data_IF_840021068576
#
_entry.id   IF_840021068576
#
_cell.length_a   1.000
_cell.length_b   1.000
_cell.length_c   1.000
_cell.angle_alpha   90.00
_cell.angle_beta   90.00
_cell.angle_gamma   90.00
#
_symmetry.space_group_name_H-M   'P 1'
#
loop_
_entity.id
_entity.type
_entity.pdbx_description
1 polymer ?
#
# COMPACT_ATOMS: atom_id res chain seq x y z
N UNK A 1 12.56 28.68 -14.31
CA UNK A 1 11.77 28.45 -13.16
C UNK A 1 12.42 29.35 -12.46
N UNK A 2 13.51 30.07 -12.31
CA UNK A 2 14.36 30.79 -11.47
C UNK A 2 13.70 32.18 -11.75
N UNK A 3 13.48 32.67 -12.94
CA UNK A 3 12.46 34.22 -13.10
C UNK A 3 11.28 33.85 -12.47
N UNK A 4 10.49 33.57 -11.83
CA UNK A 4 9.20 33.39 -11.85
C UNK A 4 9.10 33.63 -10.72
N UNK A 5 8.17 34.55 -9.97
CA UNK A 5 7.94 35.01 -8.26
C UNK A 5 6.30 35.28 -8.45
N UNK A 6 5.74 34.43 -7.83
CA UNK A 6 4.33 34.46 -7.29
C UNK A 6 3.48 34.84 -8.77
N UNK A 7 3.80 33.28 -9.59
CA UNK A 7 2.98 33.10 -11.04
C UNK A 7 3.08 34.30 -11.93
N UNK A 8 4.00 35.00 -12.01
CA UNK A 8 4.35 36.12 -12.72
C UNK A 8 5.68 35.91 -13.04
N UNK A 9 6.24 36.15 -14.73
CA UNK A 9 8.04 36.70 -14.88
C UNK A 9 8.46 37.48 -13.91
N UNK A 10 9.60 37.85 -13.65
CA UNK A 10 10.53 38.59 -12.93
C UNK A 10 10.76 39.99 -13.76
N UNK A 11 10.78 39.60 -14.79
CA UNK A 11 11.49 40.48 -15.93
C UNK A 11 9.74 40.63 -16.67
N UNK A 12 9.33 41.67 -16.19
CA UNK A 12 8.28 42.18 -16.71
C UNK A 12 6.62 41.91 -16.24
N UNK A 13 6.65 41.38 -15.65
CA UNK A 13 5.15 40.91 -14.84
C UNK A 13 4.48 40.06 -15.55
N UNK A 14 4.42 39.32 -16.39
CA UNK A 14 3.55 38.50 -17.06
C UNK A 14 3.11 37.21 -16.66
N UNK A 15 1.94 36.84 -16.26
CA UNK A 15 1.67 35.82 -16.29
C UNK A 15 1.99 35.03 -16.81
N UNK A 16 2.69 34.10 -15.73
CA UNK A 16 3.39 32.65 -16.61
C UNK A 16 2.37 31.18 -15.94
N UNK A 17 1.85 30.76 -17.80
CA UNK A 17 1.34 29.51 -17.34
C UNK A 17 2.27 27.88 -17.69
N UNK A 18 2.01 26.87 -17.02
CA UNK A 18 2.53 25.69 -17.56
C UNK A 18 1.83 25.48 -18.48
N UNK A 19 2.74 24.99 -19.71
CA UNK A 19 2.52 24.21 -20.46
C UNK A 19 3.18 23.21 -20.52
N UNK A 20 2.95 22.01 -21.48
CA UNK A 20 3.57 21.19 -21.99
C UNK A 20 3.96 21.75 -23.55
N UNK A 21 5.55 21.76 -23.97
CA UNK A 21 6.18 21.27 -24.63
C UNK A 21 6.64 20.44 -25.61
N UNK A 22 6.49 20.60 -27.29
CA UNK A 22 8.23 18.98 -27.34
C UNK A 22 9.65 20.08 -27.50
N UNK A 23 10.43 19.54 -26.85
CA UNK A 23 11.68 19.85 -26.96
C UNK A 23 12.34 18.44 -26.65
N UNK A 24 14.02 18.85 -27.21
CA UNK A 24 15.03 18.14 -27.56
C UNK A 24 15.18 18.01 -26.15
N UNK A 25 15.64 16.63 -25.53
CA UNK A 25 16.17 16.04 -24.52
C UNK A 25 16.84 15.10 -24.37
N UNK A 26 18.07 14.96 -23.82
CA UNK A 26 19.31 14.16 -23.77
C UNK A 26 18.40 13.29 -22.57
N UNK A 27 18.80 11.79 -22.95
CA UNK A 27 18.22 10.52 -21.56
C UNK A 27 19.76 10.74 -21.15
N UNK A 28 19.97 11.35 -19.92
CA UNK A 28 21.47 11.93 -19.37
C UNK A 28 21.27 10.71 -18.41
N UNK A 29 20.56 9.88 -18.01
CA UNK A 29 20.24 8.78 -17.01
C UNK A 29 20.60 7.80 -17.85
N UNK A 30 20.51 7.43 -18.73
CA UNK A 30 21.39 6.72 -19.36
C UNK A 30 22.83 6.42 -19.18
N UNK A 31 23.33 7.68 -19.03
CA UNK A 31 24.71 7.62 -18.60
C UNK A 31 25.22 7.59 -17.67
N UNK A 32 24.54 7.40 -16.43
CA UNK A 32 24.47 8.12 -15.25
C UNK A 32 24.85 6.79 -14.48
N UNK A 33 25.67 5.72 -14.55
CA UNK A 33 26.30 4.92 -14.48
C UNK A 33 27.44 4.85 -14.73
N UNK A 34 28.15 5.40 -16.52
CA UNK A 34 29.37 5.07 -16.71
C UNK A 34 30.01 6.60 -16.08
N UNK A 35 29.18 7.59 -16.28
CA UNK A 35 29.66 8.88 -14.88
C UNK A 35 30.54 8.69 -13.70
N UNK A 36 29.55 7.78 -12.91
CA UNK A 36 29.60 6.99 -11.75
C UNK A 36 30.96 6.34 -11.96
N UNK A 37 30.94 5.39 -12.79
CA UNK A 37 32.46 4.66 -12.70
C UNK A 37 33.43 5.52 -13.43
N UNK A 38 33.41 6.76 -14.56
CA UNK A 38 34.35 6.98 -14.49
C UNK A 38 34.95 8.10 -13.49
N UNK A 39 34.66 8.95 -12.36
CA UNK A 39 34.89 9.16 -11.28
C UNK A 39 36.02 8.46 -11.08
N UNK A 40 36.24 7.13 -10.87
CA UNK A 40 37.26 5.99 -10.09
C UNK A 40 38.76 5.97 -11.06
N UNK A 41 38.28 6.66 -12.52
CA UNK A 41 39.55 7.21 -13.37
C UNK A 41 39.63 8.18 -13.57
N UNK A 42 39.84 9.33 -12.76
CA UNK A 42 39.73 10.57 -13.04
C UNK A 42 40.74 11.01 -11.95
N UNK A 43 41.51 12.18 -12.15
CA UNK A 43 42.78 12.77 -11.06
C UNK A 43 42.14 14.09 -9.99
N UNK A 44 40.77 13.71 -9.09
CA UNK A 44 39.94 14.24 -8.43
C UNK A 44 40.12 14.32 -7.03
N UNK A 45 39.98 15.39 -6.11
CA UNK A 45 39.86 14.85 -4.75
C UNK A 45 38.58 14.15 -4.59
N UNK A 46 38.80 13.69 -3.75
CA UNK A 46 37.69 12.61 -3.00
C UNK A 46 36.67 13.18 -2.38
N UNK A 47 36.57 14.47 -1.98
CA UNK A 47 35.52 15.08 -1.63
C UNK A 47 34.97 15.78 -2.79
N UNK A 48 35.76 16.11 -4.39
CA UNK A 48 34.85 16.44 -5.44
C UNK A 48 34.11 15.62 -6.13
N UNK A 49 34.83 14.53 -5.92
CA UNK A 49 34.04 12.85 -6.49
C UNK A 49 32.75 12.39 -5.83
N UNK A 50 32.70 12.90 -4.46
CA UNK A 50 31.92 12.32 -3.77
C UNK A 50 30.31 13.31 -3.86
N UNK A 51 31.15 14.90 -4.48
CA UNK A 51 29.89 16.11 -4.55
C UNK A 51 29.10 14.98 -5.55
N UNK A 52 30.18 14.81 -6.71
CA UNK A 52 29.87 14.29 -8.29
C UNK A 52 29.29 12.75 -8.33
N UNK A 53 29.22 11.86 -7.34
CA UNK A 53 28.00 10.61 -6.53
C UNK A 53 27.07 11.70 -6.15
N UNK A 54 26.93 12.11 -5.47
CA UNK A 54 25.96 12.79 -4.73
C UNK A 54 24.74 13.35 -5.26
N UNK A 55 25.43 14.05 -6.50
CA UNK A 55 25.16 14.79 -7.41
C UNK A 55 23.87 13.58 -8.56
N UNK A 56 24.83 12.88 -9.31
CA UNK A 56 23.96 11.75 -9.67
C UNK A 56 23.04 11.18 -9.09
N UNK A 57 23.17 10.62 -7.72
CA UNK A 57 21.90 10.12 -6.40
C UNK A 57 21.79 9.00 -7.03
N UNK A 58 22.81 8.50 -7.25
CA UNK A 58 22.24 6.50 -7.53
C UNK A 58 21.73 6.14 -6.26
N UNK A 59 20.06 5.49 -6.48
CA UNK A 59 19.15 4.66 -5.35
C UNK A 59 18.82 3.60 -6.02
N UNK A 60 19.30 2.38 -5.01
CA UNK A 60 19.05 1.08 -5.31
C UNK A 60 17.54 0.65 -3.86
N UNK A 61 16.54 0.00 -5.36
CA UNK A 61 15.49 -0.05 -4.41
C UNK A 61 14.49 -0.61 -4.93
N UNK A 62 13.15 -0.61 -4.64
CA UNK A 62 11.98 -1.58 -5.26
C UNK A 62 11.47 -0.38 -6.11
N UNK A 63 10.47 -0.76 -6.79
CA UNK A 63 9.59 -0.28 -7.72
C UNK A 63 8.03 -1.56 -7.36
N UNK A 64 7.27 -0.81 -6.69
CA UNK A 64 5.90 -1.62 -6.53
C UNK A 64 4.67 -1.26 -7.01
N UNK A 65 3.77 -1.95 -7.23
CA UNK A 65 2.61 -1.31 -7.91
C UNK A 65 1.42 -1.60 -6.89
N UNK A 66 0.58 -0.73 -6.67
CA UNK A 66 -0.25 -0.13 -5.43
C UNK A 66 -1.75 -0.23 -6.06
N UNK A 67 -2.65 -1.55 -6.81
CA UNK A 67 -3.99 -1.65 -7.20
C UNK A 67 -4.80 -0.53 -6.70
N UNK A 68 -5.47 0.45 -7.39
CA UNK A 68 -6.49 1.30 -6.68
C UNK A 68 -7.72 0.52 -6.59
N UNK A 69 -8.05 0.60 -5.35
CA UNK A 69 -10.03 0.29 -5.39
C UNK A 69 -10.81 0.79 -6.49
N UNK A 70 -11.11 0.63 -7.40
CA UNK A 70 -12.49 1.02 -8.17
C UNK A 70 -13.67 0.69 -7.25
N UNK A 71 -14.13 1.76 -6.60
CA UNK A 71 -15.57 1.83 -5.83
C UNK A 71 -16.51 1.57 -7.25
N UNK A 72 -17.89 1.55 -7.28
CA UNK A 72 -19.03 1.28 -7.98
C UNK A 72 -19.71 3.25 -7.83
N UNK A 73 -19.59 3.69 -8.83
CA UNK A 73 -20.34 5.24 -8.97
C UNK A 73 -21.65 5.33 -8.09
N UNK A 74 -21.46 5.45 -6.46
CA UNK A 74 -22.38 5.70 -5.93
C UNK A 74 -22.26 5.08 -4.17
N UNK A 75 -21.54 4.24 -4.03
CA UNK A 75 -21.32 4.20 -2.90
C UNK A 75 -19.41 4.57 -1.78
N UNK A 76 -19.97 5.77 -1.33
CA UNK A 76 -18.70 6.29 -0.72
C UNK A 76 -18.95 5.66 0.81
N UNK A 77 -18.81 4.84 1.19
CA UNK A 77 -18.70 4.60 2.67
C UNK A 77 -17.64 3.38 3.06
N UNK A 78 -16.58 3.10 3.50
CA UNK A 78 -16.15 2.02 3.64
C UNK A 78 -15.48 2.51 4.76
N UNK A 79 -15.81 2.40 6.12
CA UNK A 79 -15.17 2.49 7.33
C UNK A 79 -13.69 1.34 7.37
N UNK A 80 -13.11 1.58 7.66
CA UNK A 80 -11.30 0.70 7.92
C UNK A 80 -11.76 -0.11 8.29
N UNK A 81 -12.03 -1.58 7.87
CA UNK A 81 -11.80 -2.62 8.10
C UNK A 81 -13.33 -3.84 7.85
N UNK A 82 -14.05 -2.93 6.86
CA UNK A 82 -14.65 -4.08 6.13
C UNK A 82 -15.31 -3.81 5.15
N UNK A 83 -15.25 -5.03 4.25
CA UNK A 83 -15.81 -4.85 2.72
C UNK A 83 -17.29 -4.69 3.04
N UNK A 84 -17.47 -4.18 3.06
CA UNK A 84 -19.19 -3.66 3.18
C UNK A 84 -19.97 -2.84 2.09
N UNK A 85 -20.55 -3.18 1.14
CA UNK A 85 -21.55 -2.29 0.33
C UNK A 85 -23.06 -1.99 0.77
N UNK A 86 -23.59 -2.68 1.62
CA UNK A 86 -25.11 -3.16 1.45
C UNK A 86 -25.93 -2.04 2.91
N UNK A 87 -27.09 -1.75 2.44
CA UNK A 87 -27.91 -1.06 3.60
C UNK A 87 -28.02 -1.95 4.77
N UNK A 88 -27.33 -2.93 4.60
CA UNK A 88 -28.31 -3.83 5.79
C UNK A 88 -26.46 -4.13 6.88
N UNK A 89 -25.57 -2.98 6.78
CA UNK A 89 -24.25 -3.51 6.82
C UNK A 89 -24.58 -3.70 9.08
N UNK A 90 -25.03 -2.63 9.13
CA UNK A 90 -25.34 -2.45 10.76
C UNK A 90 -25.81 -3.83 11.48
N UNK A 91 -26.55 -4.88 10.96
CA UNK A 91 -27.86 -6.15 11.35
C UNK A 91 -26.49 -7.25 11.02
N UNK A 92 -25.58 -7.15 9.54
CA UNK A 92 -24.89 -8.12 9.49
C UNK A 92 -23.39 -8.33 10.42
N UNK A 93 -23.06 -6.81 10.72
CA UNK A 93 -21.77 -6.88 11.70
C UNK A 93 -22.34 -7.58 13.56
N UNK A 94 -23.78 -7.17 13.66
CA UNK A 94 -24.38 -7.86 15.32
C UNK A 94 -24.10 -9.01 14.82
N UNK A 95 -24.59 -9.81 13.50
CA UNK A 95 -24.81 -11.28 13.30
C UNK A 95 -23.20 -11.77 13.51
N UNK A 96 -22.16 -11.36 12.89
CA UNK A 96 -20.79 -11.55 13.01
C UNK A 96 -20.28 -11.79 14.14
N UNK A 97 -20.80 -10.51 15.32
CA UNK A 97 -20.40 -11.18 16.33
C UNK A 97 -21.20 -11.80 17.31
N UNK A 98 -22.24 -12.35 16.92
CA UNK A 98 -23.06 -13.13 17.71
C UNK A 98 -22.08 -14.58 16.97
N UNK A 99 -22.12 -15.07 15.91
CA UNK A 99 -21.25 -16.18 15.40
C UNK A 99 -19.96 -16.28 15.73
N UNK A 100 -19.50 -14.92 15.95
CA UNK A 100 -18.07 -15.44 16.61
C UNK A 100 -18.39 -15.50 17.96
N UNK A 101 -18.72 -15.06 18.99
CA UNK A 101 -18.93 -15.48 19.78
C UNK A 101 -19.52 -17.01 21.05
N UNK A 102 -20.63 -17.86 19.51
CA UNK A 102 -20.96 -18.99 19.70
C UNK A 102 -20.85 -19.57 18.40
N UNK A 103 -19.47 -20.00 18.25
CA UNK A 103 -18.43 -20.80 17.01
C UNK A 103 -18.96 -22.36 16.80
N UNK A 104 -19.35 -23.09 15.57
CA UNK A 104 -19.34 -24.71 15.94
C UNK A 104 -17.87 -25.08 16.32
N UNK A 105 -18.09 -26.22 16.85
CA UNK A 105 -16.75 -27.16 17.44
C UNK A 105 -16.23 -27.17 16.05
N UNK A 106 -16.33 -27.46 14.80
CA UNK A 106 -15.18 -27.61 14.15
C UNK A 106 -14.62 -26.34 13.52
N UNK A 107 -15.71 -24.79 13.83
CA UNK A 107 -14.95 -23.96 12.90
C UNK A 107 -13.88 -23.42 14.73
N UNK A 108 -14.45 -23.76 15.79
CA UNK A 108 -13.30 -23.29 16.92
C UNK A 108 -11.85 -24.29 16.49
N UNK A 109 -12.00 -25.38 16.73
CA UNK A 109 -10.57 -25.98 15.67
C UNK A 109 -9.77 -25.63 14.83
N UNK A 110 -10.43 -24.98 13.90
CA UNK A 110 -9.82 -24.68 12.46
C UNK A 110 -9.41 -23.22 12.82
N UNK A 111 -10.16 -22.02 13.90
CA UNK A 111 -9.75 -20.76 14.25
C UNK A 111 -8.47 -21.19 15.09
N UNK A 112 -8.63 -21.77 15.94
CA UNK A 112 -7.16 -22.33 16.61
C UNK A 112 -5.87 -22.30 16.21
N UNK A 113 -5.99 -22.97 14.63
CA UNK A 113 -4.70 -22.90 13.80
C UNK A 113 -4.72 -21.84 12.49
N UNK A 114 -5.87 -21.35 12.92
CA UNK A 114 -5.70 -19.94 11.65
C UNK A 114 -4.97 -18.31 12.39
N UNK A 115 -5.65 -18.30 13.89
CA UNK A 115 -5.59 -17.07 14.69
C UNK A 115 -4.01 -17.01 14.77
N UNK A 116 -3.86 -15.76 14.98
CA UNK A 116 -2.18 -15.44 15.43
C UNK A 116 -1.77 -15.73 14.28
N UNK A 117 -1.88 -15.27 12.96
CA UNK A 117 -0.70 -15.95 12.03
C UNK A 117 -0.46 -17.53 12.65
N UNK A 118 -0.78 -18.42 13.14
CA UNK A 118 0.06 -19.93 13.58
C UNK A 118 0.38 -20.40 12.03
N UNK A 119 -0.83 -20.23 10.96
CA UNK A 119 -0.83 -21.14 9.66
C UNK A 119 0.89 -20.12 8.95
N UNK A 120 1.38 -20.89 8.96
CA UNK A 120 3.11 -20.18 8.01
C UNK A 120 2.59 -18.72 8.16
N UNK A 121 2.41 -17.77 8.86
CA UNK A 121 2.32 -16.38 8.75
C UNK A 121 1.31 -15.81 8.45
N UNK A 122 0.09 -16.65 7.66
CA UNK A 122 -1.08 -16.12 7.14
C UNK A 122 -1.91 -15.55 7.87
N UNK A 123 -2.30 -14.08 7.87
CA UNK A 123 -3.37 -13.16 8.67
C UNK A 123 -5.25 -13.86 7.99
N UNK A 124 -5.84 -14.51 8.77
CA UNK A 124 -7.28 -15.26 8.69
C UNK A 124 -8.13 -13.67 9.55
N UNK A 125 -8.92 -13.72 9.44
CA UNK A 125 -10.24 -13.48 9.90
C UNK A 125 -11.28 -14.23 9.98
N UNK A 126 -12.12 -14.15 10.96
CA UNK A 126 -13.36 -14.84 11.35
C UNK A 126 -14.37 -14.09 11.48
N UNK A 127 -15.16 -14.85 10.81
CA UNK A 127 -16.66 -14.21 10.61
C UNK A 127 -16.83 -12.91 9.74
N UNK A 128 -15.55 -12.90 8.95
CA UNK A 128 -15.74 -11.42 8.18
C UNK A 128 -16.84 -11.19 6.94
N UNK A 129 -17.46 -9.63 7.14
CA UNK A 129 -18.06 -9.12 5.97
C UNK A 129 -17.53 -9.14 4.91
N UNK A 130 -17.93 -9.60 3.90
CA UNK A 130 -17.92 -9.01 2.48
C UNK A 130 -18.73 -8.94 1.61
N UNK A 131 -19.41 -7.82 1.04
CA UNK A 131 -20.68 -6.92 0.84
C UNK A 131 -21.55 -7.57 1.84
N UNK A 132 -22.39 -8.10 1.37
CA UNK A 132 -24.08 -8.77 2.23
C UNK A 132 -23.77 -10.00 2.98
N UNK A 133 -22.69 -10.78 2.90
CA UNK A 133 -22.10 -11.98 3.02
C UNK A 133 -21.30 -11.96 4.41
N UNK A 134 -21.41 -12.88 5.38
CA UNK A 134 -20.58 -13.44 6.13
C UNK A 134 -19.95 -14.39 6.29
N UNK A 135 -18.48 -14.80 5.97
CA UNK A 135 -17.51 -15.75 5.70
C UNK A 135 -16.89 -16.33 7.16
N UNK A 136 -17.14 -17.32 6.90
CA UNK A 136 -16.43 -17.73 8.18
C UNK A 136 -14.88 -18.01 8.60
N UNK A 137 -14.08 -17.74 7.41
CA UNK A 137 -12.84 -17.50 7.60
C UNK A 137 -12.37 -16.57 6.38
N UNK A 138 -11.59 -15.84 6.41
CA UNK A 138 -10.69 -15.22 5.12
C UNK A 138 -9.35 -15.01 5.34
N UNK A 139 -8.65 -14.90 4.09
CA UNK A 139 -7.08 -14.72 4.01
C UNK A 139 -7.19 -13.56 3.02
N UNK A 140 -7.43 -12.30 3.15
CA UNK A 140 -7.38 -10.65 2.38
C UNK A 140 -6.23 -10.69 1.61
N UNK A 141 -5.00 -11.08 2.03
CA UNK A 141 -4.04 -10.90 1.43
C UNK A 141 -3.83 -11.92 0.42
N UNK A 142 -4.34 -13.27 0.15
CA UNK A 142 -4.57 -14.22 -0.66
C UNK A 142 -5.92 -14.24 -1.63
N UNK A 143 -6.64 -13.59 -1.07
CA UNK A 143 -8.31 -13.41 -1.30
C UNK A 143 -8.89 -14.72 -1.02
N UNK A 144 -8.41 -15.77 -0.17
CA UNK A 144 -8.91 -17.15 -0.12
C UNK A 144 -10.34 -16.87 1.31
N UNK A 145 -10.87 -17.13 0.88
CA UNK A 145 -12.62 -17.44 1.55
C UNK A 145 -12.49 -19.35 1.81
N UNK A 146 -12.67 -19.50 3.60
CA UNK A 146 -12.62 -20.99 3.66
C UNK A 146 -13.86 -20.91 4.81
N UNK A 147 -14.92 -21.48 4.31
CA UNK A 147 -16.33 -22.28 4.70
C UNK A 147 -16.34 -23.21 5.67
N UNK A 148 -17.25 -23.44 6.54
CA UNK A 148 -16.98 -24.80 7.45
C UNK A 148 -18.81 -25.06 7.33
N UNK A 149 -19.18 -26.43 6.07
CA UNK A 149 -20.18 -26.45 6.05
C UNK A 149 -20.75 -27.64 7.07
N UNK A 150 -21.93 -27.66 7.71
CA UNK A 150 -22.54 -28.63 8.50
C UNK A 150 -23.48 -29.40 8.09
N UNK A 151 -23.86 -30.13 8.84
CA UNK A 151 -25.27 -31.16 7.76
C UNK A 151 -26.35 -30.78 7.54
N UNK A 152 -26.91 -29.63 7.63
CA UNK A 152 -28.35 -29.10 7.55
C UNK A 152 -28.53 -28.15 5.89
N UNK A 153 -27.85 -27.76 5.14
CA UNK A 153 -28.09 -27.14 3.79
C UNK A 153 -28.39 -27.87 2.99
N UNK A 154 -29.08 -28.95 2.44
CA UNK A 154 -29.84 -29.75 1.26
C UNK A 154 -30.84 -28.73 0.78
N UNK A 155 -31.60 -27.30 1.55
CA UNK A 155 -32.33 -26.59 1.00
C UNK A 155 -31.96 -25.29 0.39
N UNK A 156 -30.60 -24.94 0.00
CA UNK A 156 -30.48 -23.57 -0.40
C UNK A 156 -29.12 -23.60 -1.53
N UNK A 157 -29.05 -24.85 -2.44
CA UNK A 157 -28.11 -24.65 -3.49
C UNK A 157 -28.26 -23.65 -4.46
N UNK A 158 -29.34 -23.15 -4.59
CA UNK A 158 -29.43 -21.67 -5.86
C UNK A 158 -28.60 -20.78 -5.15
N UNK A 159 -29.14 -20.51 -3.78
CA UNK A 159 -28.07 -19.01 -2.49
C UNK A 159 -26.81 -18.96 -2.34
N UNK A 160 -26.60 -20.75 -2.27
CA UNK A 160 -25.13 -20.70 -2.09
C UNK A 160 -24.02 -20.54 -3.61
N UNK A 161 -24.90 -20.78 -4.32
CA UNK A 161 -24.49 -20.69 -5.93
C UNK A 161 -24.32 -19.12 -6.41
N UNK A 162 -25.40 -18.53 -5.73
CA UNK A 162 -25.32 -16.86 -6.41
C UNK A 162 -23.50 -16.32 -5.25
N UNK A 163 -24.01 -16.90 -4.04
CA UNK A 163 -23.12 -15.97 -2.67
C UNK A 163 -21.75 -16.71 -3.52
N UNK A 164 -21.45 -17.53 -3.76
CA UNK A 164 -20.50 -17.99 -4.54
C UNK A 164 -19.65 -17.26 -6.05
N UNK A 165 -20.76 -16.93 -6.37
CA UNK A 165 -20.42 -16.51 -7.96
C UNK A 165 -19.95 -14.85 -7.30
N UNK A 166 -20.79 -14.18 -6.68
CA UNK A 166 -20.50 -12.90 -6.06
C UNK A 166 -19.07 -12.50 -5.48
N UNK A 167 -18.56 -13.64 -4.66
CA UNK A 167 -16.90 -13.81 -4.61
C UNK A 167 -16.37 -14.04 -5.01
N UNK A 168 -16.22 -14.53 -6.09
CA UNK A 168 -15.56 -15.08 -7.17
C UNK A 168 -15.43 -14.05 -8.34
N UNK A 169 -16.59 -13.32 -8.19
CA UNK A 169 -16.43 -12.21 -9.41
C UNK A 169 -15.56 -11.18 -8.37
N UNK A 170 -15.45 -11.31 -6.98
CA UNK A 170 -15.00 -10.16 -6.46
C UNK A 170 -12.86 -10.96 -6.47
N UNK A 171 -12.73 -11.58 -7.30
CA UNK A 171 -11.19 -12.26 -7.17
C UNK A 171 -11.20 -13.36 -6.05
N UNK A 172 -12.19 -13.38 -5.20
CA UNK A 172 -12.15 -14.50 -3.94
C UNK A 172 -12.66 -15.92 -4.32
N UNK A 173 -11.47 -17.39 -4.20
CA UNK A 173 -11.45 -18.21 -4.05
C UNK A 173 -12.06 -18.61 -3.00
N UNK A 174 -13.28 -19.15 -2.87
CA UNK A 174 -13.83 -20.37 -1.96
C UNK A 174 -13.55 -21.24 -1.74
N UNK A 175 -13.14 -22.24 -0.71
CA UNK A 175 -13.04 -23.14 -0.71
C UNK A 175 -13.95 -24.04 0.72
N UNK A 176 -14.66 -25.22 0.70
CA UNK A 176 -15.41 -25.51 1.80
C UNK A 176 -15.23 -27.01 2.69
N UNK A 177 -15.09 -26.92 3.52
CA UNK A 177 -14.81 -28.34 4.56
C UNK A 177 -16.03 -28.71 5.49
N UNK A 178 -16.31 -30.03 5.41
CA UNK A 178 -17.47 -30.48 6.12
C UNK A 178 -16.77 -30.52 7.57
N UNK A 179 -17.53 -30.28 8.31
CA UNK A 179 -17.45 -30.71 9.72
C UNK A 179 -17.04 -31.66 10.04
N UNK A 180 -17.02 -32.81 9.83
CA UNK A 180 -16.32 -34.33 10.18
C UNK A 180 -14.93 -34.28 9.43
N UNK A 181 -14.57 -33.32 8.39
CA UNK A 181 -13.32 -33.19 7.56
C UNK A 181 -12.38 -32.63 8.45
N UNK A 182 -12.79 -31.78 9.56
CA UNK A 182 -12.27 -30.41 10.03
C UNK A 182 -11.68 -31.42 11.70
N UNK A 183 -12.88 -32.17 12.22
CA UNK A 183 -12.56 -32.91 13.50
C UNK A 183 -12.17 -34.04 12.94
N UNK A 184 -11.98 -35.00 11.85
CA UNK A 184 -11.23 -36.17 11.66
C UNK A 184 -10.10 -35.95 11.42
N UNK A 185 -9.76 -35.32 10.03
CA UNK A 185 -8.33 -34.51 9.86
C UNK A 185 -7.83 -33.57 9.48
N UNK A 186 -7.25 -32.89 10.64
CA UNK A 186 -7.02 -31.18 10.61
C UNK A 186 -5.85 -31.09 9.41
N UNK A 187 -4.52 -32.02 9.88
CA UNK A 187 -3.87 -31.77 9.46
C UNK A 187 -3.87 -31.89 7.94
N UNK A 188 -4.45 -32.62 7.18
CA UNK A 188 -5.51 -32.58 5.56
C UNK A 188 -5.67 -31.34 5.38
N UNK A 189 -6.18 -30.90 6.44
CA UNK A 189 -7.24 -29.52 5.78
C UNK A 189 -6.42 -28.28 5.66
N UNK A 190 -5.75 -28.47 6.31
CA UNK A 190 -4.15 -26.89 6.96
C UNK A 190 -3.39 -27.55 5.64
N UNK A 191 -2.98 -28.60 5.04
CA UNK A 191 -2.53 -28.80 3.62
C UNK A 191 -3.29 -28.50 2.79
N UNK A 192 -4.84 -28.55 2.99
CA UNK A 192 -5.38 -28.33 1.70
C UNK A 192 -5.39 -26.40 1.59
N UNK A 193 -5.19 -26.09 2.51
CA UNK A 193 -5.53 -24.41 2.98
C UNK A 193 -4.37 -23.77 2.32
N UNK A 194 -3.25 -24.76 2.95
CA UNK A 194 -2.05 -24.13 2.46
C UNK A 194 -1.96 -24.38 0.41
N UNK A 195 -1.95 -25.51 0.12
CA UNK A 195 -2.28 -25.51 -1.50
C UNK A 195 -3.14 -24.53 -2.05
N UNK A 196 -4.03 -24.46 -1.46
CA UNK A 196 -5.07 -23.60 -1.84
C UNK A 196 -4.64 -22.08 -2.26
N UNK A 197 -3.32 -21.61 -1.24
CA UNK A 197 -3.14 -20.23 -0.77
C UNK A 197 -1.91 -19.99 -1.34
N UNK A 198 -1.12 -21.22 -2.06
CA UNK A 198 0.07 -21.45 -3.04
C UNK A 198 -0.23 -21.36 -4.62
N UNK A 199 -1.21 -22.19 -4.76
CA UNK A 199 -2.30 -22.04 -6.13
C UNK A 199 -2.46 -20.88 -6.67
N UNK A 200 -3.22 -20.16 -5.62
CA UNK A 200 -3.95 -18.85 -5.61
C UNK A 200 -2.50 -18.08 -6.35
N UNK A 201 -2.33 -17.70 -7.45
CA UNK A 201 -1.38 -16.93 -7.79
C UNK A 201 -1.21 -15.41 -7.42
N UNK A 202 -0.06 -14.82 -6.91
CA UNK A 202 0.14 -13.60 -6.30
C UNK A 202 -0.82 -12.87 -7.15
N UNK A 203 -1.68 -12.38 -6.56
CA UNK A 203 -2.46 -11.03 -7.24
C UNK A 203 -2.14 -10.54 -8.66
N UNK A 204 -2.39 -11.51 -9.71
CA UNK A 204 -1.74 -11.43 -11.07
C UNK A 204 -2.61 -10.47 -11.45
N UNK A 205 -2.29 -8.84 -11.18
CA UNK A 205 -3.46 -8.18 -11.99
C UNK A 205 -3.10 -8.46 -13.32
N UNK A 206 -4.34 -9.08 -14.10
CA UNK A 206 -4.60 -9.51 -15.35
C UNK A 206 -4.68 -8.12 -15.70
N UNK A 207 -4.53 -8.15 -16.94
CA UNK A 207 -4.42 -7.57 -18.42
C UNK A 207 -5.98 -6.25 -18.53
N UNK A 208 -6.68 -6.12 -17.39
CA UNK A 208 -8.01 -5.95 -16.73
C UNK A 208 -8.42 -5.16 -15.43
N UNK A 209 -7.48 -5.14 -14.39
CA UNK A 209 -7.06 -4.36 -13.53
C UNK A 209 -6.95 -2.98 -13.69
N UNK A 210 -7.88 -2.24 -12.88
CA UNK A 210 -7.93 -0.90 -12.98
C UNK A 210 -6.52 -0.08 -12.84
N UNK A 211 -6.31 1.47 -12.43
CA UNK A 211 -5.71 1.80 -12.25
C UNK A 211 -4.78 1.59 -11.45
N UNK A 212 -3.41 1.87 -11.05
CA UNK A 212 -2.48 1.56 -9.99
C UNK A 212 -1.37 2.87 -9.94
N UNK A 213 -1.22 2.44 -8.58
CA UNK A 213 -0.04 3.37 -8.21
C UNK A 213 1.15 3.13 -8.32
N UNK A 214 1.58 3.76 -8.92
CA UNK A 214 3.74 2.70 -9.06
C UNK A 214 4.08 3.72 -8.03
N UNK A 215 5.37 3.23 -7.35
CA UNK A 215 5.99 3.52 -5.90
C UNK A 215 7.27 3.22 -6.36
N UNK A 216 8.22 3.87 -6.45
CA UNK A 216 9.77 3.92 -6.28
C UNK A 216 10.17 4.46 -4.53
N UNK A 217 10.72 3.00 -3.88
CA UNK A 217 11.35 2.77 -2.78
C UNK A 217 12.66 2.51 -2.46
N UNK A 218 13.41 3.30 -1.60
CA UNK A 218 14.96 2.75 -1.22
C UNK A 218 14.99 1.73 0.24
N UNK A 219 12.82 1.75 0.60
CA UNK A 219 13.13 0.99 1.90
C UNK A 219 11.90 -0.28 1.81
N UNK A 220 12.08 -0.82 0.93
CA UNK A 220 11.12 -1.78 0.66
C UNK A 220 10.41 -2.87 1.93
N UNK A 221 11.74 -3.27 3.06
CA UNK A 221 11.33 -3.91 4.57
C UNK A 221 10.33 -2.94 5.18
N UNK A 222 10.31 -1.27 4.60
CA UNK A 222 8.73 -1.04 5.50
C UNK A 222 7.69 -0.94 4.94
N UNK A 223 7.61 -1.70 3.55
CA UNK A 223 5.80 -2.26 3.20
C UNK A 223 4.81 -2.65 3.96
N UNK A 224 5.12 -3.23 4.52
CA UNK A 224 4.22 -3.47 5.95
C UNK A 224 3.69 -2.81 6.89
N UNK A 225 4.44 -1.76 7.12
CA UNK A 225 3.96 0.07 7.46
C UNK A 225 3.41 0.71 6.62
N UNK A 226 3.04 0.42 5.95
CA UNK A 226 2.31 1.68 4.93
C UNK A 226 0.67 1.60 5.41
N UNK A 227 0.52 3.11 6.01
CA UNK A 227 -1.01 3.52 5.85
C UNK A 227 -1.42 4.71 5.43
N UNK A 228 -1.36 5.47 4.40
CA UNK A 228 -1.64 5.95 3.71
C UNK A 228 -0.70 6.33 2.13
N UNK A 229 -1.21 6.23 1.01
CA UNK A 229 -0.43 7.18 -0.12
C UNK A 229 -0.90 8.21 -0.20
N UNK A 230 0.74 9.25 -0.94
CA UNK A 230 0.66 10.42 -1.24
C UNK A 230 1.09 10.32 -2.28
N UNK A 231 0.11 11.57 -3.55
CA UNK A 231 0.31 11.71 -4.98
C UNK A 231 1.36 13.49 -5.05
N UNK A 232 2.19 13.37 -6.03
CA UNK A 232 2.28 14.93 -6.08
C UNK A 232 0.93 15.53 -6.77
N UNK A 233 0.72 17.03 -6.73
CA UNK A 233 -0.55 17.86 -6.97
C UNK A 233 -0.65 17.90 -8.46
N UNK A 234 0.03 17.24 -8.84
CA UNK A 234 0.45 17.31 -10.43
C UNK A 234 0.27 15.94 -11.16
N UNK A 235 -0.11 15.09 -10.22
CA UNK A 235 0.09 13.80 -10.96
C UNK A 235 -1.24 13.19 -11.38
N UNK A 236 -0.94 12.73 -12.58
CA UNK A 236 -2.10 12.68 -13.91
C UNK A 236 -2.91 11.52 -13.44
N UNK A 237 -2.86 11.19 -11.96
CA UNK A 237 -3.93 10.27 -11.02
C UNK A 237 -4.77 10.61 -10.52
N UNK A 238 -4.62 11.87 -9.84
CA UNK A 238 -5.24 12.63 -8.62
C UNK A 238 -6.20 13.30 -9.29
N UNK A 239 -6.56 13.71 -10.83
CA UNK A 239 -8.13 14.26 -11.47
C UNK A 239 -8.57 12.74 -11.67
N UNK A 240 -7.92 11.75 -11.93
CA UNK A 240 -8.92 10.62 -12.28
C UNK A 240 -9.75 9.62 -10.97
N UNK A 241 -8.54 9.76 -10.08
CA UNK A 241 -9.56 8.94 -8.68
C UNK A 241 -10.07 9.74 -7.93
N UNK A 242 -9.91 10.86 -7.75
CA UNK A 242 -10.51 11.70 -7.18
C UNK A 242 -12.55 11.60 -7.17
N UNK A 243 -12.85 11.42 -6.31
CA UNK A 243 -14.47 10.98 -5.65
C UNK A 243 -14.85 12.27 -6.47
N UNK A 244 -16.35 12.75 -6.68
CA UNK A 244 -17.19 13.43 -6.51
C UNK A 244 -17.03 14.27 -5.70
N UNK A 245 -17.32 13.98 -4.33
CA UNK A 245 -17.62 14.46 -2.87
C UNK A 245 -16.27 15.49 -2.63
N UNK A 246 -15.07 14.71 -3.46
CA UNK A 246 -13.57 15.24 -2.82
C UNK A 246 -13.15 16.38 -3.75
N UNK A 247 -13.65 16.38 -4.80
CA UNK A 247 -13.28 16.79 -5.92
C UNK A 247 -13.15 18.57 -5.83
N UNK A 248 -14.01 19.26 -5.51
CA UNK A 248 -13.94 20.68 -5.45
C UNK A 248 -12.67 21.17 -4.40
N UNK A 249 -12.37 20.45 -3.14
CA UNK A 249 -11.23 20.38 -2.39
C UNK A 249 -10.14 20.01 -3.00
N UNK A 250 -9.79 18.90 -3.78
CA UNK A 250 -8.58 18.78 -4.46
C UNK A 250 -8.39 19.25 -5.73
N UNK A 251 -9.05 19.79 -6.43
CA UNK A 251 -9.02 21.27 -7.10
C UNK A 251 -8.37 22.00 -6.89
N UNK A 252 -9.04 22.82 -5.57
CA UNK A 252 -8.65 24.23 -5.02
C UNK A 252 -7.06 24.07 -4.72
N UNK A 253 -6.97 23.00 -3.79
CA UNK A 253 -5.57 22.31 -3.59
C UNK A 253 -4.76 21.92 -4.64
N UNK A 254 -4.56 21.80 -5.65
CA UNK A 254 -4.03 21.40 -6.68
C UNK A 254 -3.89 23.28 -7.15
N UNK A 255 -4.63 23.65 -7.29
CA UNK A 255 -4.58 25.20 -7.89
C UNK A 255 -3.64 25.78 -7.12
N UNK A 256 -4.02 26.23 -5.89
CA UNK A 256 -3.14 26.71 -4.71
C UNK A 256 -1.60 26.09 -5.01
N UNK A 257 -1.88 25.27 -5.28
CA UNK A 257 -0.07 24.29 -5.28
C UNK A 257 0.87 24.42 -6.49
N UNK A 258 -0.23 24.64 -7.55
CA UNK A 258 0.65 24.42 -8.75
C UNK A 258 0.91 26.42 -8.86
N UNK A 259 0.76 27.47 -7.88
CA UNK A 259 0.70 28.63 -7.95
C UNK A 259 2.64 28.89 -6.89
N UNK A 260 2.90 27.30 -6.37
CA UNK A 260 3.96 27.59 -5.82
C UNK A 260 5.00 26.73 -6.61
N UNK A 261 6.35 26.83 -6.80
CA UNK A 261 7.57 26.32 -7.58
C UNK A 261 8.01 25.51 -6.70
N UNK A 262 8.28 24.31 -7.74
CA UNK A 262 8.88 23.10 -6.39
C UNK A 262 10.06 23.31 -5.54
N UNK A 263 10.62 24.41 -5.62
CA UNK A 263 11.88 25.13 -4.58
C UNK A 263 11.19 25.16 -3.46
N UNK A 264 10.26 26.66 -3.83
CA UNK A 264 9.70 26.59 -2.77
C UNK A 264 8.80 25.77 -1.63
N UNK A 265 8.55 24.52 -2.33
CA UNK A 265 7.83 23.38 -1.72
C UNK A 265 9.08 22.66 -1.01
N UNK A 266 9.86 22.90 -1.89
CA UNK A 266 11.21 22.04 -1.35
C UNK A 266 11.83 22.66 -0.10
N UNK A 267 11.59 24.12 0.14
CA UNK A 267 12.50 24.78 1.05
C UNK A 267 11.36 25.21 2.21
N UNK A 268 10.31 25.08 1.83
CA UNK A 268 9.10 24.60 3.15
C UNK A 268 9.13 23.44 3.59
N UNK A 269 10.07 23.66 4.79
CA UNK A 269 9.63 21.95 4.95
C UNK A 269 8.83 21.49 6.37
N UNK A 270 8.89 22.85 6.88
CA UNK A 270 7.34 23.18 8.08
C UNK A 270 5.91 23.42 7.39
N UNK A 271 5.39 23.73 6.05
CA UNK A 271 4.35 23.26 5.86
C UNK A 271 3.87 22.22 5.36
N UNK A 272 3.80 20.95 5.82
CA UNK A 272 3.16 19.81 5.62
C UNK A 272 1.29 19.89 5.22
N UNK A 273 0.74 19.79 4.28
CA UNK A 273 -0.31 20.02 3.70
C UNK A 273 -0.53 19.00 2.56
N UNK A 274 -1.66 18.69 2.74
CA UNK A 274 -2.35 17.56 2.02
C UNK A 274 -4.03 17.64 1.89
N UNK A 275 -4.41 16.91 0.86
CA UNK A 275 -6.19 16.54 0.60
C UNK A 275 -6.21 14.65 0.38
N UNK A 276 -7.99 14.49 0.85
CA UNK A 276 -7.87 13.23 1.06
C UNK A 276 -8.62 13.48 -1.01
N UNK A 277 -8.46 12.15 -1.32
CA UNK A 277 -8.80 11.68 -2.68
C UNK A 277 -10.36 11.42 -2.78
N UNK A 278 -10.75 11.11 -1.28
CA UNK A 278 -11.84 9.83 -1.60
C UNK A 278 -11.81 8.21 -2.22
N UNK A 279 -10.34 8.23 -2.69
CA UNK A 279 -9.62 7.03 -3.18
C UNK A 279 -9.18 6.07 -2.22
N UNK A 280 -8.95 4.97 -2.13
CA UNK A 280 -8.25 3.96 -1.20
C UNK A 280 -7.47 3.13 -2.78
N UNK A 281 -6.18 2.44 -2.33
CA UNK A 281 -5.02 1.51 -3.08
C UNK A 281 -5.08 0.66 -2.24
N UNK A 282 -4.53 -0.92 -2.35
CA UNK A 282 -4.58 -2.31 -1.35
C UNK A 282 -3.08 -1.94 -1.58
N UNK A 283 -2.17 -2.09 -0.09
CA UNK A 283 -1.44 -2.62 -0.65
C UNK A 283 -0.96 -4.24 -0.36
N UNK A 284 -0.24 -4.35 -1.61
CA UNK A 284 -0.39 -5.81 -2.27
C UNK A 284 0.49 -6.90 -1.60
N UNK A 285 0.79 -6.60 -0.07
CA UNK A 285 1.45 -7.72 0.25
C UNK A 285 0.54 -7.97 1.60
N UNK A 286 0.02 -6.73 2.04
CA UNK A 286 -1.08 -7.07 3.56
C UNK A 286 -2.35 -7.04 3.30
N UNK A 287 -3.10 -6.88 1.78
CA UNK A 287 -4.20 -6.85 1.52
C UNK A 287 -4.91 -5.98 1.92
N UNK A 288 -4.55 -5.09 3.05
CA UNK A 288 -5.08 -3.59 3.47
C UNK A 288 -5.78 -2.21 2.41
N UNK A 289 -6.51 -1.76 2.66
CA UNK A 289 -6.61 -0.88 1.80
C UNK A 289 -6.35 0.50 2.64
N UNK A 290 -5.70 1.57 2.05
CA UNK A 290 -4.97 2.37 2.50
C UNK A 290 -5.70 3.79 1.43
N UNK A 291 -5.63 4.63 2.44
CA UNK A 291 -6.16 6.21 1.87
C UNK A 291 -5.04 6.71 0.85
N UNK A 292 -5.72 7.26 -0.37
CA UNK A 292 -4.93 7.97 -1.65
C UNK A 292 -5.11 9.33 -1.08
N UNK A 293 -3.75 10.18 -0.79
CA UNK A 293 -4.42 12.01 -0.42
C UNK A 293 -2.91 12.29 -1.68
N UNK A 294 -3.23 13.95 -1.69
CA UNK A 294 -2.67 14.85 -2.43
C UNK A 294 -1.54 15.32 -1.60
N UNK A 295 -0.37 15.62 -1.73
CA UNK A 295 0.60 16.72 -0.30
C UNK A 295 1.46 17.27 -1.27
N UNK A 296 1.80 18.20 -0.77
CA UNK A 296 2.86 19.06 -1.52
C UNK A 296 4.08 18.93 -1.07
N UNK A 297 4.28 18.50 -0.18
CA UNK A 297 5.42 17.77 0.07
C UNK A 297 6.13 16.14 -0.99
N UNK A 298 5.38 16.03 -1.57
CA UNK A 298 5.43 14.86 -3.09
C UNK A 298 5.87 15.62 -3.99
N UNK A 299 7.12 15.22 -4.50
CA UNK A 299 7.42 16.23 -6.28
C UNK A 299 7.30 15.42 -7.40
N UNK A 300 6.91 15.79 -8.32
CA UNK A 300 6.59 15.08 -10.11
C UNK A 300 7.66 14.48 -10.38
N UNK A 301 9.31 15.11 -9.87
CA UNK A 301 10.45 15.07 -10.59
C UNK A 301 10.97 13.94 -10.43
N UNK A 302 11.05 13.57 -8.85
CA UNK A 302 11.13 12.37 -7.38
C UNK A 302 10.66 11.54 -7.58
N UNK A 303 11.31 9.87 -8.27
CA UNK A 303 10.60 8.59 -8.54
C UNK A 303 9.30 8.71 -9.28
N UNK A 304 8.66 8.79 -9.04
CA UNK A 304 7.05 8.39 -9.85
C UNK A 304 5.96 9.43 -9.78
N UNK A 305 6.63 10.29 -8.69
CA UNK A 305 5.37 11.49 -8.69
C UNK A 305 4.46 10.53 -7.17
N UNK A 306 4.64 9.59 -6.72
CA UNK A 306 3.87 8.91 -5.82
C UNK A 306 4.98 8.43 -4.74
N UNK A 307 4.69 8.04 -3.66
CA UNK A 307 5.09 7.91 -2.13
C UNK A 307 4.05 6.94 -1.20
N UNK A 308 4.61 5.77 -1.08
CA UNK A 308 3.89 4.81 -0.42
C UNK A 308 4.49 5.43 1.44
N UNK A 309 3.66 6.34 2.19
CA UNK A 309 3.60 6.84 3.32
C UNK A 309 3.56 5.81 4.76
N UNK A 310 5.13 5.79 4.80
CA UNK A 310 5.22 5.16 6.36
C UNK A 310 5.85 5.71 7.44
N UNK A 311 4.55 6.15 8.32
CA UNK A 311 5.00 7.22 9.52
C UNK A 311 5.69 7.18 10.56
N UNK A 312 5.86 5.24 10.90
CA UNK A 312 7.02 5.26 11.48
C UNK A 312 8.37 5.30 11.61
N UNK A 313 8.97 5.29 10.44
CA UNK A 313 10.12 5.38 9.71
C UNK A 313 10.36 6.25 8.29
N UNK A 314 9.46 7.28 8.43
CA UNK A 314 9.82 8.56 7.68
C UNK A 314 8.85 9.65 8.25
N UNK A 315 10.05 10.75 8.71
CA UNK A 315 9.58 11.57 9.41
C UNK A 315 8.31 12.68 9.09
N UNK A 316 8.76 13.12 7.58
CA UNK A 316 7.31 13.86 6.82
C UNK A 316 5.95 13.02 6.90
N UNK A 317 5.92 11.87 6.76
CA UNK A 317 4.85 10.78 6.85
C UNK A 317 4.38 11.31 8.20
N UNK A 318 5.37 11.04 9.21
CA UNK A 318 4.76 11.30 10.96
C UNK A 318 4.26 12.11 11.15
N UNK A 319 4.80 13.34 10.50
CA UNK A 319 4.15 14.75 10.98
C UNK A 319 2.88 15.04 9.94
N UNK A 320 2.67 14.91 8.81
CA UNK A 320 1.66 14.16 8.23
C UNK A 320 0.20 13.41 8.67
N UNK A 321 0.83 12.10 9.52
CA UNK A 321 -0.45 11.27 9.59
C UNK A 321 -0.83 12.05 11.26
N UNK A 322 0.07 12.59 12.00
CA UNK A 322 -0.29 13.53 13.46
C UNK A 322 -0.86 14.40 13.11
N UNK A 323 -0.96 15.04 11.93
CA UNK A 323 -2.08 16.30 11.52
C UNK A 323 -3.06 15.91 11.31
N UNK A 324 -3.13 14.70 10.75
CA UNK A 324 -4.86 14.17 9.55
C UNK A 324 -5.21 13.16 10.51
N UNK A 325 -4.69 12.41 12.03
CA UNK A 325 -5.18 11.54 12.40
C UNK A 325 -5.27 10.38 12.11
N UNK A 326 -4.05 9.78 11.01
CA UNK A 326 -3.92 8.75 10.18
C UNK A 326 -2.76 7.86 10.90
N UNK A 327 -3.23 6.70 10.97
CA UNK A 327 -2.50 5.45 11.81
C UNK A 327 -1.05 5.74 11.59
N UNK A 328 -0.20 4.74 12.62
CA UNK A 328 0.95 4.91 12.63
C UNK A 328 1.10 3.29 12.74
N UNK A 329 2.39 2.63 12.04
CA UNK A 329 1.80 1.49 12.50
C UNK A 329 4.09 0.94 12.79
N UNK A 330 4.33 0.50 13.59
CA UNK A 330 6.21 0.46 13.76
C UNK A 330 6.65 -1.16 13.01
N UNK A 331 7.26 -1.27 12.27
CA UNK A 331 7.24 -2.22 11.41
C UNK A 331 8.79 -2.52 11.67
N UNK A 332 9.94 -1.31 11.70
CA UNK A 332 11.32 -1.82 12.00
C UNK A 332 11.61 -1.26 13.91
N UNK A 333 11.84 -1.93 14.26
CA UNK A 333 12.35 -1.93 15.98
C UNK A 333 13.70 -2.05 16.07
N UNK A 334 14.34 -0.79 16.65
CA UNK A 334 15.50 -0.63 17.12
C UNK A 334 15.95 -2.11 18.36
N UNK A 335 17.38 -2.23 18.15
CA UNK A 335 17.58 -3.52 19.13
C UNK A 335 17.36 -3.62 20.53
N UNK A 336 17.53 -1.71 21.17
CA UNK A 336 17.62 -1.83 22.78
C UNK A 336 16.68 -0.87 23.36
N UNK A 337 15.62 -0.69 22.40
CA UNK A 337 14.32 0.46 22.84
C UNK A 337 13.20 -0.18 22.36
N UNK A 338 12.04 -0.63 22.80
CA UNK A 338 10.93 -0.77 22.00
C UNK A 338 10.23 0.64 21.77
N UNK A 339 9.51 0.89 20.70
CA UNK A 339 9.18 1.56 20.14
C UNK A 339 7.53 2.06 20.06
N UNK A 340 6.88 2.86 20.41
CA UNK A 340 5.44 3.12 20.83
C UNK A 340 4.94 4.23 19.53
N UNK A 341 4.15 3.62 18.97
CA UNK A 341 3.33 4.04 17.97
C UNK A 341 2.75 5.52 18.53
N UNK A 342 2.01 5.63 19.68
CA UNK A 342 1.05 6.15 20.09
C UNK A 342 2.02 7.54 20.56
N UNK A 343 3.07 7.10 21.27
CA UNK A 343 3.85 8.38 21.73
C UNK A 343 5.61 8.80 21.06
N UNK A 344 5.22 8.26 20.19
CA UNK A 344 6.70 8.46 19.26
C UNK A 344 6.60 10.12 18.18
N UNK A 345 7.31 10.94 18.60
CA UNK A 345 7.57 11.97 18.25
C UNK A 345 8.25 11.81 17.21
N UNK A 346 9.49 11.11 16.75
CA UNK A 346 10.24 11.39 16.01
C UNK A 346 10.63 10.05 15.67
N UNK A 347 10.71 9.91 14.02
CA UNK A 347 10.45 8.63 13.19
C UNK A 347 11.92 7.97 13.59
N UNK A 348 11.49 6.42 13.25
CA UNK A 348 12.76 5.87 13.30
C UNK A 348 13.21 5.08 12.09
N UNK A 349 14.14 5.86 11.32
CA UNK A 349 14.57 5.85 9.59
C UNK A 349 15.81 5.32 9.73
N UNK A 350 16.47 4.83 11.06
CA UNK A 350 17.77 3.76 10.50
C UNK A 350 17.60 1.86 10.56
N UNK A 351 18.51 1.65 10.35
CA UNK A 351 18.34 0.05 10.33
C UNK A 351 17.94 -0.35 11.79
N UNK A 352 16.95 -1.42 11.93
CA UNK A 352 16.34 -2.36 12.73
C UNK A 352 15.84 -3.53 12.69
N UNK A 353 15.75 -4.16 13.50
CA UNK A 353 15.00 -5.70 13.32
C UNK A 353 13.48 -5.60 12.79
N UNK A 354 13.11 -6.29 11.54
CA UNK A 354 11.45 -5.82 11.33
C UNK A 354 10.83 -6.69 11.98
N UNK A 355 9.81 -6.11 12.20
CA UNK A 355 8.25 -6.82 13.11
C UNK A 355 6.88 -6.19 12.45
N UNK A 356 5.90 -7.50 12.51
CA UNK A 356 4.56 -6.83 12.13
C UNK A 356 4.98 -7.56 10.42
N UNK A 357 5.73 -7.95 9.92
CA UNK A 357 6.21 -7.94 8.39
C UNK A 357 6.13 -9.59 8.34
N UNK A 358 4.89 -10.23 9.04
CA UNK A 358 4.96 -12.20 8.53
C UNK A 358 6.61 -12.88 8.20
N UNK A 359 6.60 -13.18 7.49
CA UNK A 359 7.50 -13.91 6.93
C UNK A 359 9.15 -13.35 7.50
N UNK A 360 8.75 -12.54 7.51
CA UNK A 360 10.45 -11.14 6.69
C UNK A 360 10.71 -10.83 8.76
N UNK A 361 9.92 -11.02 9.54
CA UNK A 361 10.06 -10.60 11.28
C UNK A 361 11.51 -11.14 11.85
N UNK A 362 11.97 -10.61 11.99
CA UNK A 362 13.78 -10.95 12.86
C UNK A 362 14.54 -10.41 11.69
N UNK A 363 14.41 -10.10 10.03
CA UNK A 363 15.42 -9.74 9.48
C UNK A 363 15.83 -8.27 9.64
N UNK A 364 17.07 -8.10 9.40
CA UNK A 364 17.78 -6.69 9.87
C UNK A 364 18.38 -6.25 8.44
N UNK A 365 18.23 -4.83 8.00
CA UNK A 365 18.53 -4.03 7.07
C UNK A 365 18.91 -4.11 5.84
N UNK A 366 20.04 -4.11 4.89
CA UNK A 366 20.45 -4.65 3.71
C UNK A 366 20.09 -6.56 3.57
N UNK A 367 19.90 -7.20 4.25
CA UNK A 367 18.92 -8.21 4.34
C UNK A 367 17.79 -8.71 4.13
N UNK A 368 17.09 -8.04 5.14
CA UNK A 368 15.49 -7.41 5.28
C UNK A 368 15.12 -7.04 3.70
N UNK A 369 16.15 -6.05 3.02
CA UNK A 369 15.96 -5.44 1.91
C UNK A 369 15.33 -6.00 1.03
N UNK A 370 16.80 -6.54 0.67
CA UNK A 370 16.59 -7.87 -0.14
C UNK A 370 15.92 -9.03 -0.26
N UNK A 371 15.62 -9.84 0.80
CA UNK A 371 14.69 -10.77 0.81
C UNK A 371 13.19 -10.34 0.42
N UNK A 372 13.12 -8.93 0.83
CA UNK A 372 11.72 -8.38 0.35
C UNK A 372 11.61 -8.15 -0.95
N UNK A 373 12.24 -7.31 -1.71
CA UNK A 373 12.71 -6.90 -3.34
C UNK A 373 12.38 -8.89 -3.86
N UNK A 374 13.38 -9.59 -3.80
CA UNK A 374 13.37 -10.60 -4.06
C UNK A 374 11.92 -11.54 -3.80
N UNK A 375 11.36 -11.10 -2.91
CA UNK A 375 9.94 -11.45 -3.06
C UNK A 375 8.67 -10.67 -3.59
N UNK A 376 8.78 -9.46 -3.49
CA UNK A 376 8.04 -8.58 -4.73
C UNK A 376 8.10 -8.91 -6.09
N UNK A 377 9.42 -9.32 -6.41
CA UNK A 377 9.48 -9.81 -7.55
C UNK A 377 8.98 -11.03 -7.92
N UNK A 378 9.57 -11.97 -7.07
CA UNK A 378 8.84 -13.75 -7.32
C UNK A 378 7.49 -13.51 -7.48
N UNK A 379 6.61 -12.59 -6.67
CA UNK A 379 4.97 -12.21 -6.57
C UNK A 379 4.35 -11.63 -8.30
N UNK A 380 5.22 -10.74 -8.41
CA UNK A 380 4.90 -10.17 -10.09
C UNK A 380 4.46 -8.97 -9.55
N UNK A 381 4.47 -7.95 -8.17
CA UNK A 381 4.05 -7.17 -8.17
C UNK A 381 5.07 -5.72 -7.44
N UNK A 382 6.20 -6.44 -7.74
CA UNK A 382 7.40 -5.32 -7.95
C UNK A 382 8.49 -5.71 -8.43
N UNK A 383 9.62 -5.00 -8.42
CA UNK A 383 10.97 -5.40 -9.30
C UNK A 383 11.85 -4.36 -8.17
N UNK A 384 12.74 -4.79 -8.35
CA UNK A 384 14.26 -4.56 -8.17
C UNK A 384 14.56 -3.47 -9.15
N UNK A 385 14.70 -1.88 -8.95
CA UNK A 385 14.96 -1.02 -9.87
C UNK A 385 16.32 -0.04 -9.45
N UNK A 386 16.85 0.48 -9.88
CA UNK A 386 18.05 1.77 -9.70
C UNK A 386 17.36 3.01 -10.45
N UNK A 387 17.26 4.21 -9.61
CA UNK A 387 16.83 5.35 -9.64
C UNK A 387 18.10 6.16 -9.84
N UNK A 388 18.38 7.22 -10.44
CA UNK A 388 19.06 8.30 -10.46
C UNK A 388 18.18 9.73 -10.61
N UNK A 389 19.25 10.85 -9.62
CA UNK A 389 18.45 11.93 -9.52
C UNK A 389 18.19 13.09 -10.58
#
# INVERSE_FOLDING_TARGET
NDEIVNGVSERGGYPVVRKKMKQWSMRISAYAERLLQGLNDIDWTDSLKESQRNWIGKSVGAQVEFPILSFPKGEAKAEPGYMTGGNNSHLLIKKAQENRANPTEAERILWEQLRSKKLEGYKFRQQHLIDDFIVDFVCLSKKLVVEVDGKIHETTKEYDGERTKVLEEKGFKVIRFKNEEIIGDLDNVLEKILEAIEKQAPLSFGEGAGERISVFTTRPDTIFGVTFMTLAPEHELVSKITTPEQKEAVEAYVEATAKRSERERMADVKTISGVFTGAYATNPLTGESIPVWTANFVLMDYGTGAIMSVPAHDQRDLDFARKYNLPVRIVIQPKDEALDANTMTKAFSTDGAMVQSEKFDGLVGHEARKKVCEYLEKQGIGKATVNFR
#
